data_IF_537463496766
#
_entry.id   IF_537463496766
#
_cell.length_a   1.000
_cell.length_b   1.000
_cell.length_c   1.000
_cell.angle_alpha   90.00
_cell.angle_beta   90.00
_cell.angle_gamma   90.00
#
_symmetry.space_group_name_H-M   'P 1'
#
loop_
_entity.id
_entity.type
_entity.pdbx_description
1 polymer ?
#
# COMPACT_ATOMS: atom_id res chain seq x y z
N UNK A 1 18.70 26.56 -37.42
CA UNK A 1 18.72 24.73 -36.81
C UNK A 1 20.16 24.22 -36.58
N UNK A 2 21.13 24.67 -37.04
CA UNK A 2 22.78 24.37 -37.24
C UNK A 2 23.06 24.26 -35.47
N UNK A 3 22.45 25.36 -34.56
CA UNK A 3 22.64 25.34 -33.10
C UNK A 3 22.03 24.54 -32.25
N UNK A 4 20.75 23.65 -33.08
CA UNK A 4 20.53 22.63 -31.95
C UNK A 4 21.08 21.55 -31.75
N UNK A 5 21.78 21.13 -33.19
CA UNK A 5 22.40 19.90 -33.40
C UNK A 5 23.91 19.93 -32.98
N UNK A 6 24.43 21.22 -32.87
CA UNK A 6 25.86 21.56 -32.29
C UNK A 6 25.36 21.19 -30.48
N UNK A 7 24.30 21.85 -29.86
CA UNK A 7 24.18 21.03 -28.52
C UNK A 7 23.96 19.81 -28.42
N UNK A 8 23.58 19.28 -29.00
CA UNK A 8 22.90 17.62 -28.59
C UNK A 8 24.31 17.51 -29.03
N UNK A 9 25.34 17.75 -30.29
CA UNK A 9 26.57 16.72 -29.42
C UNK A 9 27.85 17.07 -29.15
N UNK A 10 27.80 18.35 -27.92
CA UNK A 10 28.25 18.59 -26.90
C UNK A 10 28.00 17.76 -25.71
N UNK A 11 26.76 17.64 -25.59
CA UNK A 11 26.00 17.04 -24.73
C UNK A 11 26.42 15.65 -24.38
N UNK A 12 25.96 14.81 -25.66
CA UNK A 12 26.50 13.32 -25.95
C UNK A 12 27.82 13.64 -26.00
N UNK A 13 29.03 14.04 -26.22
CA UNK A 13 30.66 14.31 -25.85
C UNK A 13 30.45 14.18 -24.64
N UNK A 14 30.12 15.23 -24.10
CA UNK A 14 30.30 14.96 -22.38
C UNK A 14 29.86 13.82 -21.49
N UNK A 15 28.56 13.24 -21.95
CA UNK A 15 28.59 11.81 -21.46
C UNK A 15 28.97 10.81 -21.79
N UNK A 16 29.89 10.44 -23.11
CA UNK A 16 30.94 9.90 -23.26
C UNK A 16 32.27 10.16 -23.09
N UNK A 17 32.49 10.68 -22.01
CA UNK A 17 33.79 11.23 -21.66
C UNK A 17 34.10 11.00 -20.09
N UNK A 18 34.48 10.01 -19.59
CA UNK A 18 35.13 9.67 -18.44
C UNK A 18 34.24 9.72 -17.05
N UNK A 19 33.45 8.89 -17.34
CA UNK A 19 31.97 8.53 -16.79
C UNK A 19 30.46 8.81 -16.77
N UNK A 20 30.47 9.84 -17.81
CA UNK A 20 28.82 10.38 -18.17
C UNK A 20 28.63 9.26 -18.76
N UNK A 21 28.86 8.06 -19.36
CA UNK A 21 27.99 6.57 -19.51
C UNK A 21 27.38 6.23 -18.45
N UNK A 22 28.13 6.23 -17.38
CA UNK A 22 27.46 5.75 -16.21
C UNK A 22 26.19 6.14 -15.54
N UNK A 23 26.50 7.89 -15.50
CA UNK A 23 25.35 8.81 -15.15
C UNK A 23 23.90 8.52 -16.40
N UNK A 24 24.54 8.32 -17.79
CA UNK A 24 23.16 7.80 -18.88
C UNK A 24 22.63 6.14 -18.69
N UNK A 25 23.48 5.50 -18.01
CA UNK A 25 23.28 3.97 -18.29
C UNK A 25 22.53 3.95 -16.77
N UNK A 26 22.76 4.26 -15.73
CA UNK A 26 22.11 3.88 -13.79
C UNK A 26 21.07 4.59 -13.85
N UNK A 27 20.60 5.80 -14.78
CA UNK A 27 18.93 5.42 -14.46
C UNK A 27 18.35 5.02 -15.42
N UNK A 28 18.88 4.85 -16.85
CA UNK A 28 18.02 4.21 -17.45
C UNK A 28 18.15 2.05 -16.72
N UNK A 29 18.78 1.69 -16.15
CA UNK A 29 19.07 0.50 -15.37
C UNK A 29 17.82 0.51 -13.62
N UNK A 30 18.18 2.11 -13.46
CA UNK A 30 17.16 2.12 -12.51
C UNK A 30 15.72 1.94 -12.32
N UNK A 31 14.99 2.64 -14.29
CA UNK A 31 14.02 2.59 -14.13
C UNK A 31 13.18 1.32 -14.00
N UNK A 32 14.02 0.17 -14.59
CA UNK A 32 12.96 -0.94 -14.65
C UNK A 32 13.26 -1.48 -12.94
N UNK A 33 13.67 -1.38 -12.70
CA UNK A 33 14.12 -1.97 -11.33
C UNK A 33 13.27 -1.10 -10.00
N UNK A 34 13.30 -0.03 -10.22
CA UNK A 34 11.99 0.84 -10.10
C UNK A 34 10.66 0.43 -10.25
N UNK A 35 10.22 0.13 -11.32
CA UNK A 35 9.16 -0.02 -12.26
C UNK A 35 8.36 -1.52 -11.50
N UNK A 36 9.50 -2.70 -11.62
CA UNK A 36 9.52 -3.92 -10.92
C UNK A 36 9.46 -4.04 -9.34
N UNK A 37 9.66 -3.07 -8.64
CA UNK A 37 9.64 -3.50 -6.87
C UNK A 37 8.85 -2.89 -6.68
N UNK A 38 8.08 -1.34 -7.14
CA UNK A 38 7.28 -0.23 -7.05
C UNK A 38 5.72 -1.21 -7.27
N UNK A 39 5.58 -1.80 -8.31
CA UNK A 39 4.90 -2.51 -9.50
C UNK A 39 3.43 -2.74 -8.05
N UNK A 40 3.80 -3.75 -6.93
CA UNK A 40 2.87 -4.39 -6.19
C UNK A 40 2.51 -3.70 -4.63
N UNK A 41 3.58 -2.29 -5.11
CA UNK A 41 3.51 -0.83 -3.90
C UNK A 41 2.23 -0.12 -3.95
N UNK A 42 1.39 -0.18 -5.01
CA UNK A 42 0.19 0.50 -4.98
C UNK A 42 -0.06 0.49 -3.44
N UNK A 43 -0.36 1.42 -2.63
CA UNK A 43 -0.72 1.91 -1.13
C UNK A 43 -2.32 1.26 -1.38
N UNK A 44 -2.60 -0.02 -1.36
CA UNK A 44 -3.36 -0.85 -0.54
C UNK A 44 -3.60 -0.79 0.58
N UNK A 45 -3.91 -0.11 1.27
CA UNK A 45 -4.38 -0.32 2.80
C UNK A 45 -4.75 -1.38 2.84
N UNK A 46 -3.64 -2.12 3.36
CA UNK A 46 -4.26 -4.05 3.56
C UNK A 46 -5.15 -3.87 4.58
N UNK A 47 -6.21 -4.33 4.24
CA UNK A 47 -7.11 -4.51 5.46
C UNK A 47 -6.79 -5.65 6.76
N UNK A 48 -6.90 -4.70 7.52
CA UNK A 48 -6.46 -5.78 9.40
C UNK A 48 -8.17 -6.31 9.94
N UNK A 49 -7.85 -7.29 10.61
CA UNK A 49 -8.91 -8.43 10.86
C UNK A 49 -9.08 -7.34 12.12
N UNK A 50 -10.48 -7.49 12.57
CA UNK A 50 -10.99 -6.40 13.91
C UNK A 50 -11.85 -7.39 15.22
N UNK A 51 -11.68 -7.84 16.00
CA UNK A 51 -12.57 -8.04 16.97
C UNK A 51 -13.59 -7.49 17.54
N UNK A 52 -14.98 -7.51 17.35
CA UNK A 52 -16.09 -6.59 18.27
C UNK A 52 -16.56 -7.59 19.01
N UNK A 53 -16.81 -7.41 19.65
CA UNK A 53 -17.62 -7.67 21.16
C UNK A 53 -18.95 -7.19 20.99
N UNK A 54 -20.38 -7.69 21.25
CA UNK A 54 -21.25 -6.84 22.04
C UNK A 54 -22.00 -7.09 23.36
N UNK A 55 -21.32 -6.59 23.98
CA UNK A 55 -21.18 -6.47 25.80
C UNK A 55 -22.75 -5.91 25.98
N UNK A 56 -24.15 -5.39 25.44
CA UNK A 56 -25.28 -4.40 25.68
C UNK A 56 -25.96 -5.16 24.84
N UNK A 57 -25.56 -6.11 23.78
CA UNK A 57 -26.75 -6.97 23.00
C UNK A 57 -28.41 -6.10 22.53
N UNK A 58 -28.19 -4.63 22.84
CA UNK A 58 -28.93 -3.93 21.88
C UNK A 58 -29.28 -3.88 20.51
N UNK A 59 -30.45 -3.13 20.25
CA UNK A 59 -30.57 -2.93 18.19
C UNK A 59 -29.17 -1.54 17.91
N UNK A 60 -29.43 -0.96 19.07
CA UNK A 60 -27.67 -0.40 18.77
C UNK A 60 -26.89 -0.45 18.32
N UNK A 61 -26.39 -1.48 19.05
CA UNK A 61 -24.73 -2.19 18.86
C UNK A 61 -24.59 -3.39 18.07
N UNK A 62 -25.98 -3.93 17.40
CA UNK A 62 -26.07 -4.40 16.04
C UNK A 62 -26.28 -4.62 15.05
N UNK A 63 -26.49 -2.39 14.97
CA UNK A 63 -26.23 -1.99 14.12
C UNK A 63 -25.24 -1.43 13.79
N UNK A 64 -24.31 -1.14 15.05
CA UNK A 64 -22.96 -0.60 14.78
C UNK A 64 -21.98 -1.78 14.24
N UNK A 65 -22.43 -2.93 14.76
CA UNK A 65 -21.79 -4.03 14.21
C UNK A 65 -21.51 -4.31 12.39
N UNK A 66 -22.95 -4.50 12.40
CA UNK A 66 -23.42 -4.67 10.59
C UNK A 66 -22.86 -2.91 10.09
N UNK A 67 -22.54 -2.00 10.45
CA UNK A 67 -21.86 -1.13 9.88
C UNK A 67 -20.31 -0.88 9.60
N UNK A 68 -19.81 -1.54 10.78
CA UNK A 68 -17.91 -1.70 10.64
C UNK A 68 -18.05 -3.27 9.45
N UNK A 69 -19.01 -3.91 9.51
CA UNK A 69 -18.53 -5.22 8.45
C UNK A 69 -18.39 -4.43 6.94
N UNK A 70 -18.96 -3.11 6.92
CA UNK A 70 -18.86 -2.62 5.54
C UNK A 70 -17.46 -1.85 5.26
N UNK A 71 -16.84 -1.21 6.07
CA UNK A 71 -15.48 -0.52 6.40
C UNK A 71 -14.38 -1.38 5.53
N UNK A 72 -14.04 -0.64 4.40
CA UNK A 72 -13.31 -1.71 3.53
C UNK A 72 -11.57 -1.88 4.05
N UNK A 73 -11.27 -1.17 5.31
CA UNK A 73 -10.29 -1.44 6.16
C UNK A 73 -10.35 -2.47 7.04
N UNK A 74 -11.32 -3.63 6.91
CA UNK A 74 -11.93 -4.26 8.23
C UNK A 74 -11.87 -5.89 7.26
N UNK A 75 -11.20 -6.64 7.12
CA UNK A 75 -11.02 -8.00 6.27
C UNK A 75 -11.85 -9.19 6.99
N UNK A 76 -12.29 -8.94 8.30
CA UNK A 76 -13.33 -9.80 9.20
C UNK A 76 -14.18 -9.20 10.46
N UNK A 77 -15.23 -9.29 10.40
CA UNK A 77 -15.81 -9.08 12.10
C UNK A 77 -16.07 -10.02 12.61
N UNK A 78 -15.44 -10.60 13.52
CA UNK A 78 -15.63 -12.28 14.71
C UNK A 78 -16.63 -11.35 15.87
N UNK A 79 -17.83 -12.16 15.48
CA UNK A 79 -18.73 -12.12 16.71
C UNK A 79 -18.67 -12.62 17.79
N UNK A 80 -18.60 -12.30 18.97
CA UNK A 80 -18.68 -14.15 20.31
C UNK A 80 -19.96 -13.28 20.42
N UNK A 81 -21.10 -14.30 20.29
CA UNK A 81 -22.33 -14.17 20.91
C UNK A 81 -21.86 -14.94 22.61
N UNK A 82 -21.62 -14.35 23.46
CA UNK A 82 -21.20 -14.41 25.10
C UNK A 82 -22.59 -14.93 25.61
N UNK A 83 -22.65 -16.22 25.30
CA UNK A 83 -23.12 -17.37 26.26
C UNK A 83 -22.58 -17.00 27.72
N UNK A 84 -23.36 -15.67 28.42
CA UNK A 84 -22.42 -16.06 29.88
C UNK A 84 -23.80 -16.66 30.28
N UNK A 85 -22.99 -18.11 30.73
CA UNK A 85 -23.74 -18.98 31.27
C UNK A 85 -22.83 -19.59 32.45
N UNK A 86 -22.70 -18.94 33.57
CA UNK A 86 -23.36 -19.92 35.01
C UNK A 86 -21.85 -20.95 35.40
N UNK A 87 -20.46 -19.79 35.35
CA UNK A 87 -19.30 -20.52 36.03
C UNK A 87 -19.21 -19.93 37.70
N UNK A 88 -20.08 -19.80 38.50
CA UNK A 88 -19.65 -19.64 40.05
C UNK A 88 -20.92 -19.73 41.25
N UNK A 89 -21.18 -21.19 40.88
CA UNK A 89 -21.51 -21.46 42.02
C UNK A 89 -21.59 -23.07 41.83
N UNK A 90 -20.23 -23.45 42.80
CA UNK A 90 -20.43 -24.75 43.72
C UNK A 90 -19.24 -24.33 44.91
#
# INVERSE_FOLDING_TARGET
MKGFFAAIWKDGKLFLRKGGLFILLFPLLLFPLFAFFFQGQSGQMQAFPVMVIDEDQTIMSKTLIREMEKVELFSTVIKEEGEIGQEGRE
#
